data_IF_338713270395
#
_entry.id   IF_338713270395
#
_cell.length_a   1.000
_cell.length_b   1.000
_cell.length_c   1.000
_cell.angle_alpha   90.00
_cell.angle_beta   90.00
_cell.angle_gamma   90.00
#
_symmetry.space_group_name_H-M   'P 1'
#
loop_
_entity.id
_entity.type
_entity.pdbx_description
1 polymer ?
#
# COMPACT_ATOMS: atom_id res chain seq x y z
N UNK A 1 -13.26 3.34 -0.50
CA UNK A 1 -12.85 2.36 0.17
C UNK A 1 -14.44 1.80 0.83
N UNK A 2 -15.39 1.19 0.58
CA UNK A 2 -17.05 1.84 1.15
C UNK A 2 -17.40 0.23 1.14
N UNK A 3 -16.35 -0.79 -0.17
CA UNK A 3 -16.99 -2.26 0.72
C UNK A 3 -16.35 -3.27 1.41
N UNK A 4 -15.11 -2.71 1.97
CA UNK A 4 -14.42 -3.58 3.11
C UNK A 4 -13.53 -5.07 2.10
N UNK A 5 -13.29 -4.76 0.73
CA UNK A 5 -12.97 -6.03 -0.20
C UNK A 5 -11.85 -5.76 0.31
N UNK A 6 -11.35 -7.42 0.57
CA UNK A 6 -10.15 -8.18 0.96
C UNK A 6 -9.69 -8.31 -0.95
N UNK A 7 -10.53 -8.95 -1.38
CA UNK A 7 -9.97 -9.09 -2.84
C UNK A 7 -9.99 -7.51 -3.59
N UNK A 8 -10.31 -6.87 -3.41
CA UNK A 8 -10.10 -5.64 -3.61
C UNK A 8 -8.34 -5.17 -3.75
N UNK A 9 -8.28 -5.66 -2.27
CA UNK A 9 -7.05 -5.05 -2.18
C UNK A 9 -6.03 -6.04 -2.84
N UNK A 10 -6.37 -6.97 -3.29
CA UNK A 10 -5.56 -8.14 -3.72
C UNK A 10 -5.28 -8.12 -5.01
N UNK A 11 -6.17 -7.78 -5.80
CA UNK A 11 -6.44 -7.35 -7.28
C UNK A 11 -5.91 -5.92 -7.02
N UNK A 12 -5.64 -5.01 -6.14
CA UNK A 12 -5.20 -3.18 -6.24
C UNK A 12 -3.53 -3.88 -6.40
N UNK A 13 -3.20 -4.69 -5.10
CA UNK A 13 -1.43 -5.48 -5.04
C UNK A 13 -1.14 -5.84 -6.60
N UNK A 14 -1.92 -6.66 -7.40
CA UNK A 14 -1.69 -7.29 -8.22
C UNK A 14 -1.63 -6.11 -9.79
N UNK A 15 -2.83 -5.11 -9.85
CA UNK A 15 -2.39 -4.42 -10.77
C UNK A 15 -1.31 -3.47 -10.89
N UNK A 16 -0.85 -2.77 -9.37
CA UNK A 16 0.50 -2.11 -9.03
C UNK A 16 1.91 -3.06 -9.64
N UNK A 17 1.91 -4.32 -9.34
CA UNK A 17 2.71 -5.23 -9.90
C UNK A 17 3.10 -5.48 -11.26
N UNK A 18 2.03 -5.38 -12.20
CA UNK A 18 1.96 -5.13 -13.50
C UNK A 18 2.02 -3.39 -13.90
N UNK A 19 2.15 -2.51 -13.49
CA UNK A 19 2.48 -1.37 -13.72
C UNK A 19 3.70 -1.02 -13.16
N UNK A 20 4.49 -1.63 -12.31
CA UNK A 20 5.73 -1.24 -11.72
C UNK A 20 6.56 -1.94 -13.19
N UNK A 21 6.16 -2.83 -13.45
CA UNK A 21 6.82 -4.07 -14.89
C UNK A 21 6.74 -2.63 -16.13
N UNK A 22 6.27 -1.55 -16.61
CA UNK A 22 5.73 -0.75 -17.27
C UNK A 22 6.53 0.84 -17.08
N UNK A 23 6.71 1.52 -15.88
CA UNK A 23 6.97 2.12 -15.95
C UNK A 23 8.23 2.71 -14.50
N UNK A 24 8.95 2.06 -14.06
CA UNK A 24 10.38 2.10 -14.16
C UNK A 24 11.21 2.63 -12.48
N UNK A 25 10.04 3.52 -12.04
CA UNK A 25 10.04 3.99 -10.62
C UNK A 25 9.70 3.42 -9.56
N UNK A 26 10.11 2.57 -8.76
CA UNK A 26 9.84 2.04 -7.57
C UNK A 26 9.24 2.84 -6.85
N UNK A 27 10.01 4.11 -6.44
CA UNK A 27 9.28 4.97 -5.17
C UNK A 27 8.37 5.41 -5.56
N UNK A 28 7.06 5.29 -6.95
CA UNK A 28 6.10 5.40 -7.00
C UNK A 28 4.97 4.47 -6.70
N UNK A 29 5.68 3.62 -7.14
CA UNK A 29 5.13 2.07 -6.72
C UNK A 29 4.78 1.98 -5.01
N UNK A 30 5.85 2.25 -4.15
CA UNK A 30 5.71 2.02 -2.46
C UNK A 30 4.70 2.97 -2.61
N UNK A 31 5.00 4.51 -2.49
CA UNK A 31 3.61 5.48 -2.56
C UNK A 31 2.22 4.43 -2.47
N UNK A 32 2.05 3.62 -3.70
CA UNK A 32 0.37 3.05 -4.12
C UNK A 32 0.32 1.79 -3.14
N UNK A 33 1.67 1.65 -2.91
CA UNK A 33 1.76 -0.40 -1.76
C UNK A 33 1.23 0.15 -0.44
N UNK A 34 1.70 2.14 0.05
CA UNK A 34 1.57 2.34 1.41
C UNK A 34 0.13 1.97 1.37
N UNK A 35 -0.74 2.90 0.94
CA UNK A 35 -2.39 3.25 0.51
C UNK A 35 -2.82 1.77 0.51
N UNK A 36 -2.68 1.15 -0.23
CA UNK A 36 -2.70 -0.61 0.24
C UNK A 36 -2.46 -1.04 1.15
N UNK A 37 -1.45 -1.29 1.61
CA UNK A 37 -0.86 -1.85 3.01
C UNK A 37 -1.92 -1.32 4.35
N UNK A 38 -2.09 0.17 4.34
CA UNK A 38 -2.87 0.80 4.74
C UNK A 38 -4.25 0.26 5.20
N UNK A 39 -4.82 0.57 3.77
CA UNK A 39 -6.36 -0.11 4.15
C UNK A 39 -6.96 -1.34 4.00
N UNK A 40 -5.71 -2.61 4.22
CA UNK A 40 -5.51 -3.87 4.28
C UNK A 40 -6.09 -3.70 6.04
N UNK A 41 -4.91 -3.29 6.67
CA UNK A 41 -4.81 -2.84 7.95
C UNK A 41 -5.61 -2.39 8.84
N UNK A 42 -6.51 -1.11 7.87
CA UNK A 42 -8.08 -0.69 8.49
C UNK A 42 -9.09 -1.78 8.53
N UNK A 43 -9.07 -2.77 7.42
CA UNK A 43 -10.32 -3.78 7.50
C UNK A 43 -9.93 -4.81 8.31
N UNK A 44 -8.90 -5.23 8.99
CA UNK A 44 -8.32 -6.04 9.74
C UNK A 44 -8.16 -7.47 9.39
N UNK A 45 -7.23 -6.97 7.73
CA UNK A 45 -7.06 -8.07 6.89
C UNK A 45 -5.15 -7.94 7.57
N UNK A 46 -4.68 -9.60 7.03
CA UNK A 46 -3.28 -9.79 7.28
C UNK A 46 -2.50 -8.59 6.01
N UNK A 47 -1.89 -7.69 5.98
CA UNK A 47 -1.62 -6.70 5.14
C UNK A 47 -0.19 -7.15 4.74
N UNK A 48 0.55 -8.10 5.91
CA UNK A 48 1.37 -8.42 5.33
C UNK A 48 1.57 -9.84 4.47
N UNK A 49 0.60 -10.72 5.30
CA UNK A 49 0.55 -11.93 4.38
C UNK A 49 -0.09 -11.64 2.73
N UNK A 50 -0.85 -10.47 2.75
CA UNK A 50 -1.18 -10.20 1.26
C UNK A 50 -0.28 -9.77 0.78
N UNK A 51 0.83 -8.99 1.14
CA UNK A 51 1.77 -8.23 0.17
C UNK A 51 3.14 -9.50 -0.42
N UNK A 52 3.18 -10.41 0.51
CA UNK A 52 3.82 -11.88 0.39
C UNK A 52 2.87 -12.97 -0.79
N UNK A 53 2.12 -12.77 -0.73
CA UNK A 53 1.08 -13.97 -1.56
C UNK A 53 1.29 -12.92 -2.75
N UNK A 54 1.25 -11.55 -3.10
CA UNK A 54 1.58 -11.50 -4.51
C UNK A 54 3.19 -11.15 -4.81
N UNK A 55 4.11 -11.00 -3.58
CA UNK A 55 5.85 -11.23 -4.17
C UNK A 55 5.60 -12.19 -4.81
N UNK A 56 5.39 -13.77 -4.22
CA UNK A 56 5.59 -14.95 -4.41
C UNK A 56 5.10 -15.38 -5.98
N UNK A 57 4.34 -14.30 -6.66
CA UNK A 57 3.15 -14.34 -8.19
C UNK A 57 4.26 -13.43 -9.08
N UNK A 58 4.91 -12.66 -8.18
CA UNK A 58 5.75 -11.43 -9.06
C UNK A 58 6.99 -11.72 -9.83
N UNK A 59 7.18 -10.65 -10.37
CA UNK A 59 8.61 -11.29 -11.13
C UNK A 59 9.79 -10.64 -9.82
N UNK A 60 10.77 -11.37 -10.09
CA UNK A 60 12.29 -11.48 -8.87
C UNK A 60 12.04 -9.78 -8.43
N UNK A 61 12.55 -8.97 -8.85
CA UNK A 61 13.37 -7.68 -8.92
C UNK A 61 11.89 -7.00 -8.02
N UNK A 62 10.63 -7.20 -8.37
CA UNK A 62 9.37 -6.39 -7.39
C UNK A 62 8.99 -7.56 -6.29
N UNK A 63 9.33 -8.46 -6.52
CA UNK A 63 9.32 -9.96 -5.37
C UNK A 63 10.04 -9.42 -3.76
N UNK A 64 11.51 -9.21 -4.27
CA UNK A 64 12.45 -8.75 -3.46
C UNK A 64 12.45 -7.44 -2.65
N UNK A 65 11.28 -5.88 -3.88
CA UNK A 65 10.95 -5.45 -3.49
C UNK A 65 10.09 -5.28 -2.26
N UNK A 66 9.03 -6.04 -2.65
CA UNK A 66 7.88 -6.16 -1.47
C UNK A 66 8.31 -6.88 -0.23
N UNK A 67 9.38 -7.86 -0.33
CA UNK A 67 9.79 -8.59 0.62
C UNK A 67 10.51 -7.94 1.53
N UNK A 68 11.40 -6.73 1.40
CA UNK A 68 12.18 -5.90 1.66
C UNK A 68 11.98 -4.94 2.31
N UNK A 69 10.54 -4.40 1.50
CA UNK A 69 9.49 -3.10 2.54
C UNK A 69 8.55 -3.98 3.54
N UNK A 70 7.88 -5.07 3.09
CA UNK A 70 7.52 -5.28 4.59
C UNK A 70 7.95 -5.81 5.76
N UNK A 71 9.35 -6.69 5.48
CA UNK A 71 10.67 -7.35 6.31
C UNK A 71 11.34 -5.75 7.14
N UNK A 72 11.20 -4.74 6.48
CA UNK A 72 12.14 -3.82 7.09
C UNK A 72 11.31 -2.21 7.84
N UNK A 73 11.60 -1.41 8.36
CA UNK A 73 11.21 -0.42 8.88
C UNK A 73 9.38 -0.46 8.88
N UNK A 74 8.96 -0.67 9.40
CA UNK A 74 7.39 -0.02 10.17
C UNK A 74 7.11 1.18 9.68
N UNK A 75 7.78 2.42 9.85
CA UNK A 75 7.74 3.49 10.16
C UNK A 75 7.17 3.76 8.44
N UNK A 76 8.27 2.95 7.33
CA UNK A 76 7.96 3.15 6.19
C UNK A 76 6.89 2.63 5.21
N UNK A 77 6.30 2.04 6.35
CA UNK A 77 4.78 1.88 5.46
C UNK A 77 3.27 2.75 6.13
N UNK A 78 3.89 3.63 7.38
CA UNK A 78 2.99 4.59 7.50
C UNK A 78 2.72 5.64 6.54
N UNK A 79 1.38 5.99 6.75
CA UNK A 79 1.15 7.41 5.99
C UNK A 79 1.69 8.43 6.14
N UNK A 80 2.43 8.84 7.39
CA UNK A 80 3.11 9.52 7.87
C UNK A 80 4.44 9.96 7.33
N UNK A 81 4.85 8.63 6.64
CA UNK A 81 6.47 8.52 5.60
C UNK A 81 5.89 9.04 4.44
N UNK A 82 4.58 9.35 4.11
CA UNK A 82 4.44 10.36 3.23
C UNK A 82 3.92 11.45 3.01
N UNK A 83 4.32 12.17 3.77
CA UNK A 83 3.10 13.19 4.23
C UNK A 83 2.04 13.36 4.40
N UNK A 84 1.04 12.28 4.89
CA UNK A 84 -0.20 12.29 4.85
C UNK A 84 -0.66 11.81 6.10
N UNK A 85 -1.43 12.34 7.02
CA UNK A 85 -2.47 12.55 8.16
C UNK A 85 -3.67 12.09 7.91
N UNK A 86 -3.88 11.00 8.71
CA UNK A 86 -5.35 10.45 9.04
C UNK A 86 -6.47 11.62 9.56
N UNK A 87 -7.30 12.00 9.08
CA UNK A 87 -8.33 12.70 9.96
C UNK A 87 -9.94 12.39 10.12
N UNK A 88 -10.39 12.53 11.41
CA UNK A 88 -11.76 12.23 11.57
C UNK A 88 -12.42 13.49 11.34
N UNK A 89 -13.18 13.08 10.14
CA UNK A 89 -14.23 14.18 9.88
C UNK A 89 -15.60 13.62 9.97
N UNK A 90 -16.54 14.60 10.29
CA UNK A 90 -18.10 14.25 10.29
C UNK A 90 -18.87 13.07 9.39
N UNK A 91 -18.17 13.07 8.10
CA UNK A 91 -18.26 12.52 7.16
C UNK A 91 -17.62 10.94 6.95
N UNK A 92 -16.83 10.61 8.11
CA UNK A 92 -15.72 9.75 8.33
C UNK A 92 -14.26 10.01 8.13
N UNK A 93 -13.69 8.90 8.05
CA UNK A 93 -12.08 9.12 7.97
C UNK A 93 -11.52 10.06 6.52
N UNK A 94 -10.82 11.08 6.86
CA UNK A 94 -10.48 11.41 5.76
C UNK A 94 -8.68 11.55 5.17
N UNK A 95 -8.09 11.68 4.81
CA UNK A 95 -6.65 11.54 4.54
C UNK A 95 -6.13 12.81 3.85
N UNK A 96 -5.59 13.32 4.88
CA UNK A 96 -4.68 14.95 4.28
C UNK A 96 -3.20 14.69 4.20
N UNK A 97 -2.83 15.70 2.75
CA UNK A 97 -1.52 15.86 2.84
C UNK A 97 -0.96 17.19 3.29
N UNK A 98 0.74 16.95 3.42
CA UNK A 98 1.39 18.33 3.87
C UNK A 98 1.54 18.91 2.49
N UNK A 99 0.64 19.60 2.07
CA UNK A 99 0.06 20.11 0.68
C UNK A 99 -0.77 20.91 0.58
N UNK A 100 -1.24 21.93 1.56
CA UNK A 100 -2.40 23.08 1.14
C UNK A 100 -3.00 23.42 2.47
N UNK A 101 -2.15 24.79 2.96
CA UNK A 101 -3.09 25.79 3.66
C UNK A 101 -3.92 26.42 2.79
#
# INVERSE_FOLDING_TARGET
MREKSKDAIRLGVIAHAIDELASGDARDTLVRLTLLYHAAKRIGADASARFFEVAAISGPALSALLEDWVKGDPSLQSLACMGWQEVETPGGLDVRGWGRR
#
